data_IF_760154238477
#
_entry.id   IF_760154238477
#
_cell.length_a   1.000
_cell.length_b   1.000
_cell.length_c   1.000
_cell.angle_alpha   90.00
_cell.angle_beta   90.00
_cell.angle_gamma   90.00
#
_symmetry.space_group_name_H-M   'P 1'
#
loop_
_entity.id
_entity.type
_entity.pdbx_description
1 polymer ?
#
# COMPACT_ATOMS: atom_id res chain seq x y z
N UNK A 1 4.89 4.85 8.14
CA UNK A 1 4.25 5.51 6.70
C UNK A 1 2.87 4.42 6.95
N UNK A 2 1.54 5.13 6.78
CA UNK A 2 0.26 4.00 6.82
C UNK A 2 0.07 3.52 4.88
N UNK A 3 -0.53 2.99 4.65
CA UNK A 3 -0.79 2.52 3.16
C UNK A 3 -1.25 3.60 2.16
N UNK A 4 -2.49 4.25 2.80
CA UNK A 4 -2.73 5.81 1.99
C UNK A 4 -1.33 6.60 2.06
N UNK A 5 -0.81 6.99 2.80
CA UNK A 5 0.37 7.34 2.68
C UNK A 5 1.62 6.97 1.68
N UNK A 6 1.84 5.92 1.26
CA UNK A 6 2.44 4.97 0.48
C UNK A 6 1.70 5.36 -1.12
N UNK A 7 0.32 4.74 -0.86
CA UNK A 7 -0.31 5.16 -2.23
C UNK A 7 -0.19 6.28 -2.86
N UNK A 8 -0.52 7.03 -2.28
CA UNK A 8 -0.60 8.90 -2.82
C UNK A 8 0.67 9.26 -2.98
N UNK A 9 2.20 8.76 -3.14
CA UNK A 9 3.10 9.26 -2.71
C UNK A 9 4.01 8.07 -3.19
N UNK A 10 3.72 7.18 -3.64
CA UNK A 10 4.59 5.54 -4.27
C UNK A 10 5.57 5.98 -5.33
N UNK A 11 5.05 7.03 -6.28
CA UNK A 11 5.24 7.17 -7.58
C UNK A 11 6.26 8.29 -7.38
N UNK A 12 6.34 9.35 -6.45
CA UNK A 12 7.15 10.23 -6.45
C UNK A 12 8.10 10.31 -5.45
N UNK A 13 7.80 9.15 -4.25
CA UNK A 13 9.25 8.40 -3.55
C UNK A 13 10.00 7.58 -4.82
N UNK A 14 9.32 6.42 -5.71
CA UNK A 14 10.50 5.80 -6.54
C UNK A 14 10.76 7.08 -7.43
N UNK A 15 10.49 7.67 -8.11
CA UNK A 15 11.39 8.59 -9.10
C UNK A 15 12.48 9.42 -8.58
N UNK A 16 12.28 9.82 -6.90
CA UNK A 16 13.48 10.69 -6.60
C UNK A 16 14.58 8.99 -5.98
N UNK A 17 14.26 8.06 -5.78
CA UNK A 17 14.97 7.14 -5.42
C UNK A 17 15.57 6.76 -7.08
N UNK A 18 15.15 6.50 -8.13
CA UNK A 18 15.63 5.88 -9.05
C UNK A 18 15.72 6.33 -10.28
N UNK A 19 15.23 7.16 -10.58
CA UNK A 19 15.59 8.86 -11.54
C UNK A 19 15.96 9.97 -11.04
N UNK A 20 16.93 10.06 -10.34
CA UNK A 20 17.61 10.89 -9.97
C UNK A 20 19.02 10.37 -9.75
N UNK A 21 19.78 11.08 -10.71
CA UNK A 21 21.02 11.43 -10.59
C UNK A 21 21.90 11.81 -9.42
N UNK A 22 21.15 12.19 -8.34
CA UNK A 22 21.67 12.40 -6.77
C UNK A 22 22.24 10.79 -5.90
N UNK A 23 23.85 10.96 -5.37
CA UNK A 23 23.95 9.84 -4.90
C UNK A 23 23.76 10.38 -3.31
N UNK A 24 22.90 11.46 -3.00
CA UNK A 24 22.22 11.34 -1.46
C UNK A 24 21.21 12.34 -1.99
N UNK A 25 20.44 11.95 -1.39
CA UNK A 25 18.83 12.66 -1.30
C UNK A 25 18.02 13.39 -0.25
N UNK A 26 17.00 14.41 -0.05
CA UNK A 26 16.17 14.15 1.41
C UNK A 26 14.97 13.53 0.90
N UNK A 27 14.75 13.03 2.53
CA UNK A 27 13.46 12.21 2.11
C UNK A 27 12.16 12.73 2.77
N UNK A 28 11.69 13.87 1.82
CA UNK A 28 10.61 15.04 2.05
C UNK A 28 9.45 14.19 1.79
N UNK A 29 9.06 13.28 1.47
CA UNK A 29 7.91 12.28 1.57
C UNK A 29 7.38 11.91 3.13
N UNK A 30 8.62 11.97 4.28
CA UNK A 30 8.13 11.91 5.42
C UNK A 30 7.47 12.81 5.94
N UNK A 31 7.31 14.07 5.43
CA UNK A 31 6.01 14.92 6.09
C UNK A 31 4.66 14.52 5.73
N UNK A 32 3.99 13.97 5.31
CA UNK A 32 3.01 13.39 5.24
C UNK A 32 2.87 12.62 6.20
N UNK A 33 3.78 11.77 6.75
CA UNK A 33 3.61 10.81 7.64
C UNK A 33 2.78 11.28 9.10
N UNK A 34 1.97 10.76 9.55
CA UNK A 34 1.29 11.45 10.80
C UNK A 34 0.54 10.13 11.41
N UNK A 35 0.75 10.09 12.79
CA UNK A 35 0.69 9.21 13.69
C UNK A 35 -1.07 9.82 14.51
N UNK A 36 -2.04 9.33 13.91
CA UNK A 36 -2.84 9.70 14.70
C UNK A 36 -3.37 9.13 16.06
N UNK A 37 -3.21 8.09 16.41
CA UNK A 37 -3.70 7.09 17.62
C UNK A 37 -2.70 7.31 18.35
N UNK A 38 -2.09 7.77 19.35
CA UNK A 38 -0.87 8.10 20.13
C UNK A 38 -1.13 8.83 21.50
N UNK A 39 -0.50 8.27 22.51
CA UNK A 39 -0.49 9.13 23.67
C UNK A 39 0.38 10.49 23.42
N UNK A 40 0.52 11.15 24.21
CA UNK A 40 1.20 12.75 23.76
C UNK A 40 2.78 12.59 23.89
N UNK A 41 3.27 11.39 24.84
CA UNK A 41 4.84 11.29 24.63
C UNK A 41 5.17 10.63 23.43
N UNK A 42 4.25 9.55 22.97
CA UNK A 42 4.70 9.01 21.63
C UNK A 42 4.26 9.78 20.27
N UNK A 43 3.23 10.82 20.56
CA UNK A 43 3.23 11.67 19.11
C UNK A 43 4.61 12.72 19.12
N UNK A 44 4.69 13.00 20.27
CA UNK A 44 5.97 14.03 20.19
C UNK A 44 7.39 13.56 19.60
N UNK A 45 7.45 12.11 19.98
CA UNK A 45 8.65 11.04 19.81
C UNK A 45 8.65 11.08 18.18
N UNK A 46 7.64 10.85 17.81
CA UNK A 46 7.25 10.24 16.17
C UNK A 46 7.62 11.76 15.65
N UNK A 47 6.76 13.17 16.01
CA UNK A 47 6.90 14.44 15.31
C UNK A 47 8.53 14.68 15.27
N UNK A 48 9.48 14.54 16.17
CA UNK A 48 10.53 14.53 16.75
C UNK A 48 11.65 14.14 15.69
N UNK A 49 11.50 12.84 15.99
CA UNK A 49 11.94 11.75 14.99
C UNK A 49 12.52 11.84 13.43
N UNK A 50 10.43 12.07 12.85
CA UNK A 50 10.50 12.45 11.76
C UNK A 50 10.61 13.82 11.17
N UNK A 51 11.13 14.80 11.99
CA UNK A 51 11.64 15.98 11.57
C UNK A 51 13.38 16.13 11.43
N UNK A 52 13.89 15.24 12.53
CA UNK A 52 14.96 14.36 12.16
C UNK A 52 15.57 13.81 11.06
N UNK A 53 14.74 12.90 10.44
CA UNK A 53 15.08 12.26 9.56
C UNK A 53 14.88 12.87 7.94
N UNK A 54 13.80 14.25 8.01
CA UNK A 54 13.75 14.73 7.03
C UNK A 54 15.02 15.83 6.79
N UNK A 55 15.62 16.41 7.86
CA UNK A 55 16.97 17.26 7.74
C UNK A 55 17.88 16.37 6.96
N UNK A 56 18.16 15.18 7.51
CA UNK A 56 19.01 14.33 6.81
C UNK A 56 18.94 14.09 5.50
N UNK A 57 19.99 14.16 4.80
CA UNK A 57 19.91 13.62 3.52
C UNK A 57 20.35 12.22 3.77
N UNK A 58 19.94 11.23 2.69
CA UNK A 58 20.51 9.56 2.45
C UNK A 58 20.84 9.21 1.10
N UNK A 59 21.97 8.26 1.81
CA UNK A 59 22.70 7.52 0.42
C UNK A 59 21.22 7.21 -0.49
N UNK A 60 21.30 7.50 -2.16
CA UNK A 60 20.45 6.67 -2.90
C UNK A 60 20.40 5.05 -2.68
N UNK A 61 21.73 4.99 -3.18
CA UNK A 61 21.74 3.37 -3.00
C UNK A 61 21.36 2.52 -1.55
N UNK A 62 21.22 2.96 -0.63
CA UNK A 62 21.17 2.59 0.79
C UNK A 62 19.05 2.90 0.69
N UNK A 63 18.76 3.44 -0.03
CA UNK A 63 17.10 3.74 0.02
C UNK A 63 16.59 2.92 -1.47
N UNK A 64 17.37 2.60 -2.13
CA UNK A 64 17.19 1.40 -3.23
C UNK A 64 17.40 0.22 -2.66
N UNK A 65 18.31 -0.04 -2.00
CA UNK A 65 18.43 -1.70 -0.76
C UNK A 65 17.08 -1.54 0.17
N UNK A 66 16.25 -0.61 0.72
CA UNK A 66 15.70 -0.31 1.18
C UNK A 66 14.21 -0.75 0.46
N UNK A 67 14.02 0.34 -0.46
CA UNK A 67 12.95 -0.09 -1.20
C UNK A 67 12.80 -1.59 -1.91
N UNK A 68 13.83 -2.33 -2.39
CA UNK A 68 13.67 -3.51 -2.68
C UNK A 68 13.47 -4.32 -1.75
N UNK A 69 13.76 -4.58 -0.37
CA UNK A 69 13.31 -4.92 0.44
C UNK A 69 11.91 -4.67 1.10
N UNK A 70 11.17 -4.22 1.04
CA UNK A 70 10.07 -3.62 1.41
C UNK A 70 9.08 -3.99 0.27
N UNK A 71 9.43 -3.67 -1.22
CA UNK A 71 8.57 -4.00 -2.79
C UNK A 71 8.96 -5.20 -3.33
N UNK A 72 10.19 -5.97 -3.00
CA UNK A 72 10.83 -7.08 -3.48
C UNK A 72 10.96 -6.99 -4.66
N UNK A 73 11.79 -5.63 -5.39
CA UNK A 73 11.91 -5.61 -6.70
C UNK A 73 12.14 -3.97 -6.85
N UNK A 74 12.85 -3.56 -8.00
CA UNK A 74 13.11 -2.09 -8.48
C UNK A 74 11.73 -1.32 -9.07
N UNK A 75 11.45 -2.29 -9.71
CA UNK A 75 9.74 -1.62 -10.57
C UNK A 75 8.99 -0.95 -9.61
N UNK A 76 8.64 0.61 -10.35
CA UNK A 76 6.92 1.30 -9.31
C UNK A 76 6.45 0.18 -9.56
N UNK A 77 5.93 -0.41 -10.79
CA UNK A 77 4.59 -1.31 -10.99
C UNK A 77 4.34 -2.44 -9.62
N UNK A 78 5.62 -2.79 -9.45
CA UNK A 78 5.48 -4.10 -8.78
C UNK A 78 5.30 -3.59 -7.05
N UNK A 79 5.65 -2.27 -7.14
CA UNK A 79 5.10 -1.42 -5.37
C UNK A 79 3.67 -1.18 -5.48
N UNK A 80 3.57 -0.75 -7.04
CA UNK A 80 1.93 -0.58 -7.34
C UNK A 80 1.32 -1.89 -6.44
N UNK A 81 1.47 -3.24 -7.55
CA UNK A 81 0.83 -3.88 -7.07
C UNK A 81 0.85 -4.57 -6.01
N UNK A 82 1.77 -4.21 -5.20
CA UNK A 82 2.00 -4.90 -3.70
C UNK A 82 0.87 -4.31 -3.07
N UNK A 83 0.88 -2.64 -2.54
CA UNK A 83 -0.13 -2.27 -2.35
C UNK A 83 -1.43 -2.15 -2.51
N UNK A 84 -1.70 -2.19 -4.18
CA UNK A 84 -3.26 -2.57 -3.94
C UNK A 84 -3.55 -4.09 -3.49
N UNK A 85 -2.39 -5.41 -3.44
CA UNK A 85 -2.75 -6.59 -2.68
C UNK A 85 -2.65 -6.27 -1.19
N UNK A 86 -2.13 -5.78 -0.59
CA UNK A 86 -2.25 -4.74 0.99
C UNK A 86 -3.63 -4.09 0.92
N UNK A 87 -4.05 -3.36 -0.06
CA UNK A 87 -5.51 -3.01 0.60
C UNK A 87 -6.62 -4.19 0.13
N UNK A 88 -6.46 -5.35 -0.37
CA UNK A 88 -7.40 -6.26 -0.47
C UNK A 88 -7.63 -6.93 0.78
N UNK A 89 -6.32 -6.71 1.64
CA UNK A 89 -6.79 -6.98 3.18
C UNK A 89 -7.57 -5.98 3.92
N UNK A 90 -7.73 -4.90 3.40
CA UNK A 90 -8.56 -3.67 3.77
C UNK A 90 -10.16 -4.18 3.61
N UNK A 91 -10.00 -4.81 2.31
CA UNK A 91 -11.34 -4.94 1.39
C UNK A 91 -12.03 -5.83 2.18
N UNK A 92 -11.15 -7.20 2.03
CA UNK A 92 -11.37 -8.58 2.45
C UNK A 92 -11.27 -9.12 4.01
N UNK A 93 -10.75 -8.28 4.59
CA UNK A 93 -9.88 -8.87 5.59
C UNK A 93 -9.27 -10.37 6.00
N UNK A 94 -9.86 -11.17 7.06
CA UNK A 94 -9.51 -12.20 6.99
C UNK A 94 -9.46 -13.56 5.82
N UNK A 95 -10.48 -13.17 5.14
CA UNK A 95 -10.77 -13.64 3.91
C UNK A 95 -10.03 -13.53 2.54
N UNK A 96 -8.72 -12.81 2.86
CA UNK A 96 -7.67 -12.69 2.08
C UNK A 96 -6.49 -14.21 2.20
N UNK A 97 -6.82 -14.72 3.37
CA UNK A 97 -5.89 -15.72 3.98
C UNK A 97 -6.42 -17.17 2.80
N UNK A 98 -7.41 -17.06 2.39
CA UNK A 98 -7.72 -18.20 1.44
C UNK A 98 -8.87 -18.12 0.79
N UNK A 99 -8.22 -17.20 -0.28
CA UNK A 99 -9.26 -16.42 -1.87
C UNK A 99 -10.03 -17.45 -2.10
N UNK A 100 -9.34 -18.90 -2.37
CA UNK A 100 -10.68 -19.75 -3.11
C UNK A 100 -12.04 -19.90 -2.49
N UNK A 101 -11.83 -20.39 -0.97
CA UNK A 101 -12.79 -20.66 -0.38
C UNK A 101 -13.67 -20.02 0.28
N UNK A 102 -13.23 -18.52 0.79
CA UNK A 102 -13.60 -17.44 1.52
C UNK A 102 -14.32 -16.38 0.12
N UNK A 103 -13.28 -15.94 -0.84
CA UNK A 103 -13.77 -15.10 -2.02
C UNK A 103 -14.35 -15.34 -3.45
N UNK A 104 -13.61 -16.51 -3.68
CA UNK A 104 -14.27 -16.67 -4.98
C UNK A 104 -15.32 -17.46 -4.79
N UNK A 105 -16.62 -18.04 -4.11
CA UNK A 105 -17.52 -18.91 -4.09
C UNK A 105 -18.15 -17.44 -4.27
N UNK A 106 -19.13 -17.70 -5.00
CA UNK A 106 -20.69 -16.36 -5.48
C UNK A 106 -21.12 -16.15 -4.51
N UNK A 107 -21.69 -16.81 -3.32
CA UNK A 107 -22.60 -16.41 -2.31
C UNK A 107 -21.69 -15.95 -1.35
N UNK A 108 -20.33 -16.00 -1.30
CA UNK A 108 -19.47 -15.64 -0.01
C UNK A 108 -18.94 -14.18 -0.85
N UNK A 109 -18.63 -14.36 -1.95
CA UNK A 109 -18.24 -12.80 -2.07
C UNK A 109 -19.45 -11.68 -2.06
N UNK A 110 -20.67 -11.87 -2.54
CA UNK A 110 -22.03 -10.79 -2.48
C UNK A 110 -22.10 -10.84 -0.69
N UNK A 111 -22.10 -11.51 -0.03
CA UNK A 111 -21.86 -11.58 1.54
C UNK A 111 -20.80 -10.59 1.98
N UNK A 112 -19.65 -10.87 1.66
CA UNK A 112 -18.47 -10.15 1.58
C UNK A 112 -18.82 -8.43 1.40
N UNK A 113 -19.02 -8.63 0.40
CA UNK A 113 -19.42 -6.90 -0.06
C UNK A 113 -20.36 -6.58 0.69
N UNK A 114 -21.34 -6.66 0.66
CA UNK A 114 -23.02 -6.81 1.75
C UNK A 114 -22.07 -6.79 3.37
N UNK A 115 -21.17 -6.95 3.66
CA UNK A 115 -21.01 -6.39 4.71
C UNK A 115 -19.82 -5.72 4.76
N UNK A 116 -19.38 -5.15 3.22
CA UNK A 116 -17.84 -3.98 3.64
C UNK A 116 -18.50 -2.93 4.50
N UNK A 117 -17.95 -2.67 5.45
CA UNK A 117 -18.58 -1.44 6.77
C UNK A 117 -18.01 -0.21 5.78
N UNK A 118 -18.96 0.94 6.18
CA UNK A 118 -19.09 2.14 5.32
C UNK A 118 -18.25 2.70 6.17
N UNK A 119 -16.63 2.27 6.41
CA UNK A 119 -15.64 3.14 6.50
C UNK A 119 -15.05 3.92 5.11
N UNK A 120 -14.49 4.90 5.63
CA UNK A 120 -13.78 5.69 4.24
C UNK A 120 -12.69 5.29 3.78
N UNK A 121 -11.87 4.19 4.59
CA UNK A 121 -10.71 3.70 3.85
C UNK A 121 -11.19 2.23 3.49
N UNK A 122 -12.26 1.06 3.87
CA UNK A 122 -12.87 0.32 3.14
C UNK A 122 -13.15 0.58 1.61
N UNK A 123 -14.18 1.87 1.37
CA UNK A 123 -14.68 2.51 0.05
C UNK A 123 -13.54 2.80 -0.27
N UNK A 124 -12.81 3.93 -0.06
CA UNK A 124 -10.77 4.47 -0.86
C UNK A 124 -10.25 2.85 -1.42
N UNK A 125 -10.24 1.70 -0.51
CA UNK A 125 -9.25 1.06 -0.91
C UNK A 125 -10.30 -0.39 -1.85
N UNK A 126 -11.23 -0.06 -1.89
CA UNK A 126 -11.88 -0.76 -2.76
C UNK A 126 -12.35 -0.11 -4.29
N UNK A 127 -12.68 1.30 -4.29
CA UNK A 127 -11.98 2.08 -5.53
C UNK A 127 -10.86 1.89 -6.03
N UNK A 128 -9.81 1.76 -5.30
CA UNK A 128 -8.04 1.60 -6.17
C UNK A 128 -8.26 0.61 -6.85
N UNK A 129 -8.70 -0.20 -6.35
CA UNK A 129 -8.55 -1.76 -6.23
C UNK A 129 -9.41 -2.29 -7.46
N UNK A 130 -10.64 -2.31 -7.42
CA UNK A 130 -11.61 -2.91 -7.84
C UNK A 130 -12.49 -1.71 -8.98
N UNK A 131 -12.32 -0.82 -8.74
CA UNK A 131 -13.48 0.40 -9.22
C UNK A 131 -14.64 0.21 -8.97
N UNK A 132 -15.47 0.74 -10.47
CA UNK A 132 -17.13 0.50 -9.76
C UNK A 132 -17.00 -0.70 -10.69
N UNK A 133 -16.58 -1.92 -10.05
CA UNK A 133 -17.05 -3.26 -10.41
C UNK A 133 -18.72 -3.54 -10.66
N UNK A 134 -18.70 -3.35 -12.05
CA UNK A 134 -20.26 -3.99 -11.72
C UNK A 134 -20.73 -5.33 -12.33
N UNK A 135 -20.14 -6.12 -11.38
CA UNK A 135 -20.84 -7.70 -11.74
C UNK A 135 -19.27 -8.12 -10.56
N UNK A 136 -20.25 -9.50 -10.27
CA UNK A 136 -19.06 -10.06 -9.22
C UNK A 136 -18.18 -11.08 -9.93
N UNK A 137 -18.21 -11.36 -11.21
CA UNK A 137 -17.68 -11.64 -12.11
C UNK A 137 -16.27 -10.89 -12.13
N UNK A 138 -16.33 -9.84 -12.30
CA UNK A 138 -15.26 -8.88 -12.43
C UNK A 138 -14.67 -8.78 -11.56
N UNK A 139 -15.28 -8.79 -10.40
CA UNK A 139 -14.67 -8.48 -8.94
C UNK A 139 -13.55 -9.27 -8.74
N UNK A 140 -14.32 -10.77 -9.33
CA UNK A 140 -12.94 -12.17 -9.03
C UNK A 140 -12.27 -11.75 -9.79
N UNK A 141 -12.39 -11.39 -10.85
CA UNK A 141 -11.46 -11.91 -11.98
C UNK A 141 -10.34 -10.87 -11.37
N UNK A 142 -10.32 -9.40 -11.07
CA UNK A 142 -9.45 -8.63 -10.70
C UNK A 142 -8.47 -8.83 -9.12
N UNK A 143 -9.61 -9.55 -8.59
CA UNK A 143 -8.84 -10.01 -7.35
C UNK A 143 -7.58 -11.11 -7.33
N UNK A 144 -8.06 -12.36 -8.75
CA UNK A 144 -6.79 -12.98 -8.91
C UNK A 144 -6.07 -12.71 -9.81
N UNK A 145 -6.34 -11.67 -10.50
CA UNK A 145 -5.31 -11.10 -11.40
C UNK A 145 -4.06 -10.47 -10.48
N UNK A 146 -4.48 -9.52 -9.50
CA UNK A 146 -4.10 -8.47 -8.21
C UNK A 146 -3.11 -10.03 -7.46
N UNK A 147 -3.93 -11.07 -7.05
CA UNK A 147 -2.63 -12.23 -6.56
C UNK A 147 -2.00 -12.62 -7.35
N UNK A 148 -2.06 -13.16 -8.33
CA UNK A 148 -1.05 -13.49 -9.22
C UNK A 148 0.34 -12.77 -9.76
N UNK A 149 -0.26 -11.41 -10.00
CA UNK A 149 1.05 -10.15 -10.10
C UNK A 149 1.97 -10.13 -9.02
N UNK A 150 1.34 -10.26 -7.55
CA UNK A 150 2.10 -10.48 -6.89
C UNK A 150 2.89 -11.32 -6.46
N UNK A 151 2.51 -13.23 -6.44
CA UNK A 151 2.48 -14.27 -6.39
C UNK A 151 3.90 -14.37 -7.15
N UNK A 152 3.92 -13.96 -8.19
CA UNK A 152 5.01 -14.03 -9.70
C UNK A 152 6.64 -13.43 -9.10
N UNK A 153 6.00 -12.75 -7.64
CA UNK A 153 7.39 -11.68 -7.74
C UNK A 153 8.02 -12.42 -6.49
N UNK A 154 7.58 -13.18 -5.57
CA UNK A 154 8.24 -13.97 -4.17
C UNK A 154 9.02 -15.59 -4.78
#
# INVERSE_FOLDING_TARGET
MTIVEVWENIDSIHAKIFNSNAEVISRDWLSVCSLHTADIQRFLKFHNERRSFMEKKESVAKLQREWMRCFGGESLERAVNLARYMMLFIIFGEAMADPEKKIFHNGNLQKLLGRIPDSGMRRWAFRECLGSCESLGNTKSKVSALIDKTQDSF
#
